data_IF_232420141938
#
_entry.id   IF_232420141938
#
_cell.length_a   1.000
_cell.length_b   1.000
_cell.length_c   1.000
_cell.angle_alpha   90.00
_cell.angle_beta   90.00
_cell.angle_gamma   90.00
#
_symmetry.space_group_name_H-M   'P 1'
#
loop_
_entity.id
_entity.type
_entity.pdbx_description
1 polymer ?
#
# COMPACT_ATOMS: atom_id res chain seq x y z
N UNK A 1 -0.66 28.57 17.59
CA UNK A 1 0.60 28.43 17.16
C UNK A 1 0.80 28.48 15.82
N UNK A 2 1.26 29.13 15.15
CA UNK A 2 1.46 29.41 13.63
C UNK A 2 1.72 27.95 12.95
N UNK A 3 0.76 27.46 12.13
CA UNK A 3 1.58 26.52 11.37
C UNK A 3 2.97 26.65 10.44
N UNK A 4 3.81 25.79 10.69
CA UNK A 4 5.08 25.83 9.62
C UNK A 4 4.90 25.81 8.21
N UNK A 5 4.78 26.97 7.76
CA UNK A 5 4.07 27.05 6.34
C UNK A 5 5.54 26.15 5.54
N UNK A 6 6.61 25.40 5.78
CA UNK A 6 7.35 24.34 5.57
C UNK A 6 6.60 23.05 5.88
N UNK A 7 6.12 22.85 6.80
CA UNK A 7 5.58 21.74 7.09
C UNK A 7 4.33 21.56 6.20
N UNK A 8 3.65 22.54 6.10
CA UNK A 8 2.07 22.27 5.53
C UNK A 8 3.00 22.18 3.54
N UNK A 9 3.98 22.46 3.47
CA UNK A 9 4.51 22.47 1.87
C UNK A 9 4.82 21.23 1.65
N UNK A 10 5.34 19.81 2.47
CA UNK A 10 5.98 19.10 2.56
C UNK A 10 4.88 18.27 2.92
N UNK A 11 3.53 18.33 3.69
CA UNK A 11 2.48 17.39 3.02
C UNK A 11 1.80 17.42 2.11
N UNK A 12 1.78 18.72 1.57
CA UNK A 12 1.09 18.83 0.15
C UNK A 12 1.48 18.22 -0.84
N UNK A 13 3.26 17.65 -1.02
CA UNK A 13 4.21 17.15 -1.89
C UNK A 13 4.23 15.88 -1.33
N UNK A 14 3.69 15.15 -0.44
CA UNK A 14 3.58 13.96 -0.08
C UNK A 14 1.86 13.06 -0.60
N UNK A 15 0.89 14.23 -0.22
CA UNK A 15 -0.43 14.23 -0.65
C UNK A 15 -0.40 14.11 -2.38
N UNK A 16 0.50 14.82 -2.89
CA UNK A 16 0.34 14.72 -4.69
C UNK A 16 1.47 13.34 -4.89
N UNK A 17 2.20 12.93 -4.33
CA UNK A 17 2.62 11.42 -4.59
C UNK A 17 2.07 10.47 -4.38
N UNK A 18 0.98 10.49 -3.45
CA UNK A 18 -0.36 9.29 -3.26
C UNK A 18 -1.21 9.44 -4.29
N UNK A 19 -1.59 10.86 -4.43
CA UNK A 19 -2.46 11.01 -5.64
C UNK A 19 -2.09 10.70 -6.73
N UNK A 20 -1.01 11.02 -7.09
CA UNK A 20 -0.47 10.36 -8.35
C UNK A 20 -0.57 9.14 -9.00
N UNK A 21 -0.20 8.17 -8.15
CA UNK A 21 -0.32 6.72 -8.21
C UNK A 21 -1.90 6.19 -8.30
N UNK A 22 -2.63 6.89 -7.04
CA UNK A 22 -4.35 7.01 -7.35
C UNK A 22 -4.57 7.07 -8.85
N UNK A 23 -4.05 8.18 -9.58
CA UNK A 23 -4.67 8.62 -11.14
C UNK A 23 -4.37 7.49 -11.78
N UNK A 24 -2.94 6.84 -11.62
CA UNK A 24 -2.55 5.67 -12.67
C UNK A 24 -3.57 4.72 -12.79
N UNK A 25 -4.87 4.47 -11.70
CA UNK A 25 -5.76 3.32 -11.73
C UNK A 25 -6.93 3.94 -11.91
N UNK A 26 -7.05 5.47 -11.58
CA UNK A 26 -8.73 5.89 -12.20
C UNK A 26 -7.91 7.26 -12.65
N UNK A 27 -8.06 6.95 -14.31
CA UNK A 27 -7.59 8.57 -15.21
C UNK A 27 -9.02 8.52 -15.11
N UNK A 28 -8.84 9.87 -15.53
CA UNK A 28 -9.97 10.82 -16.06
C UNK A 28 -10.60 11.50 -14.66
N UNK A 29 -10.31 11.23 -13.53
CA UNK A 29 -10.79 11.77 -11.85
C UNK A 29 -10.22 12.87 -11.11
N UNK A 30 -9.61 13.95 -13.07
CA UNK A 30 -9.09 14.61 -12.23
C UNK A 30 -9.40 15.98 -10.94
N UNK A 31 -10.64 16.16 -11.50
CA UNK A 31 -11.26 17.40 -10.92
C UNK A 31 -11.90 16.75 -9.19
N UNK A 32 -12.08 15.37 -9.44
CA UNK A 32 -12.40 14.55 -7.80
C UNK A 32 -10.89 14.33 -7.19
N UNK A 33 -9.81 14.29 -7.91
CA UNK A 33 -8.72 13.77 -6.67
C UNK A 33 -8.34 15.81 -6.32
N UNK A 34 -8.61 16.30 -7.30
CA UNK A 34 -8.34 18.04 -6.59
C UNK A 34 -8.98 18.14 -5.24
N UNK A 35 -10.19 17.96 -5.41
CA UNK A 35 -11.41 18.18 -4.88
C UNK A 35 -11.02 17.39 -3.60
N UNK A 36 -10.40 15.85 -2.92
CA UNK A 36 -10.03 15.36 -2.04
C UNK A 36 -8.32 16.29 -1.53
N UNK A 37 -7.68 16.02 -2.20
CA UNK A 37 -6.17 17.36 -2.42
C UNK A 37 -7.10 18.85 -1.54
N UNK A 38 -7.52 18.88 -1.59
CA UNK A 38 -8.38 20.16 -1.03
C UNK A 38 -8.68 19.76 0.40
N UNK A 39 -9.69 18.88 0.36
CA UNK A 39 -10.41 18.46 1.80
C UNK A 39 -9.26 17.55 2.59
N UNK A 40 -8.10 17.33 2.05
CA UNK A 40 -7.15 16.71 3.02
C UNK A 40 -6.21 18.11 3.20
N UNK A 41 -5.89 18.88 2.64
CA UNK A 41 -5.04 20.32 3.14
C UNK A 41 -6.13 21.04 4.11
N UNK A 42 -6.96 20.99 3.55
CA UNK A 42 -8.05 21.98 4.97
C UNK A 42 -7.96 21.04 6.49
N UNK A 43 -8.27 19.75 6.10
CA UNK A 43 -7.84 18.72 7.04
C UNK A 43 -7.03 19.16 8.05
N UNK A 44 -5.60 18.82 7.26
CA UNK A 44 -4.32 19.23 7.87
C UNK A 44 -4.21 20.27 8.64
N UNK A 45 -4.88 21.74 7.95
CA UNK A 45 -5.05 22.62 8.62
C UNK A 45 -5.36 22.92 9.78
N UNK A 46 -6.38 22.24 9.90
CA UNK A 46 -7.83 22.42 11.33
C UNK A 46 -6.67 21.52 12.00
N UNK A 47 -6.36 20.50 12.16
CA UNK A 47 -5.66 19.58 12.91
C UNK A 47 -4.00 20.56 13.43
N UNK A 48 -3.31 20.88 12.71
CA UNK A 48 -2.11 21.51 13.05
C UNK A 48 -2.45 22.82 13.53
N UNK A 49 -3.41 23.38 13.53
CA UNK A 49 -3.92 24.47 14.24
C UNK A 49 -4.06 24.24 15.95
N UNK A 50 -4.54 22.90 16.02
CA UNK A 50 -4.36 22.71 17.58
C UNK A 50 -3.01 21.57 17.80
N UNK A 51 -1.85 21.87 17.40
CA UNK A 51 -0.90 21.59 17.70
C UNK A 51 -0.62 19.88 16.93
N UNK A 52 -1.70 19.20 16.18
CA UNK A 52 -1.85 17.53 16.45
C UNK A 52 -0.37 17.79 14.89
N UNK A 53 -0.07 16.36 14.50
CA UNK A 53 0.89 16.27 13.41
C UNK A 53 -0.15 14.94 12.55
N UNK A 54 -0.32 15.08 11.46
CA UNK A 54 -1.23 14.34 10.54
C UNK A 54 -0.43 13.67 9.65
N UNK A 55 -0.19 12.31 8.84
CA UNK A 55 0.22 12.06 7.76
C UNK A 55 -0.45 11.96 6.87
N UNK A 56 -0.08 12.12 4.98
CA UNK A 56 -0.89 12.24 4.36
C UNK A 56 -2.16 11.05 4.32
N UNK A 57 -3.25 11.52 3.87
CA UNK A 57 -4.64 10.68 3.91
C UNK A 57 -4.55 10.02 2.34
N UNK A 58 -4.49 8.84 2.48
CA UNK A 58 -5.01 7.64 1.21
C UNK A 58 -6.74 7.91 0.94
N UNK A 59 -6.29 7.66 -0.51
CA UNK A 59 -7.85 7.85 -1.17
C UNK A 59 -8.93 6.78 -0.34
N UNK A 60 -8.35 6.21 0.23
CA UNK A 60 -9.45 5.13 1.24
C UNK A 60 -10.40 5.61 1.74
N UNK A 61 -11.91 4.96 1.68
CA UNK A 61 -12.79 5.16 2.53
C UNK A 61 -12.37 5.00 4.18
N UNK A 62 -11.35 4.30 4.21
CA UNK A 62 -11.29 4.03 6.22
C UNK A 62 -10.45 5.71 6.14
N UNK A 63 -9.78 6.41 5.46
CA UNK A 63 -9.46 7.44 5.99
C UNK A 63 -10.88 8.58 6.77
N UNK A 64 -12.00 8.32 6.17
CA UNK A 64 -13.21 8.89 6.15
C UNK A 64 -13.39 8.30 7.50
N UNK A 65 -13.41 6.98 7.73
CA UNK A 65 -13.76 6.35 9.03
C UNK A 65 -13.35 6.94 9.97
N UNK A 66 -11.96 7.48 9.94
CA UNK A 66 -10.72 7.78 10.89
C UNK A 66 -11.56 8.79 11.74
N UNK A 67 -12.27 9.83 11.75
CA UNK A 67 -12.97 10.66 11.93
C UNK A 67 -14.30 10.25 12.63
N UNK A 68 -14.73 9.55 11.98
CA UNK A 68 -16.25 9.05 13.17
C UNK A 68 -16.09 7.49 14.40
N UNK A 69 -14.62 7.48 14.01
CA UNK A 69 -13.68 6.48 15.49
C UNK A 69 -13.54 7.26 16.36
N UNK A 70 -12.93 8.51 16.24
CA UNK A 70 -12.38 9.22 17.22
C UNK A 70 -12.76 10.75 17.46
N UNK A 71 -13.91 10.67 18.14
CA UNK A 71 -14.64 11.67 18.64
C UNK A 71 -14.08 12.92 18.75
N UNK A 72 -12.71 12.70 19.61
CA UNK A 72 -11.75 13.93 19.68
C UNK A 72 -10.99 14.37 18.86
N UNK A 73 -10.86 13.75 17.53
CA UNK A 73 -10.74 14.57 16.20
C UNK A 73 -11.71 15.30 15.91
N UNK A 74 -12.69 14.27 15.85
CA UNK A 74 -14.32 15.14 14.78
C UNK A 74 -14.43 16.11 15.63
N UNK A 75 -14.12 16.75 16.75
CA UNK A 75 -14.06 18.01 17.60
C UNK A 75 -13.57 19.17 16.97
N UNK A 76 -12.56 18.78 16.54
CA UNK A 76 -11.58 19.78 15.56
C UNK A 76 -11.47 19.94 14.88
N UNK A 77 -11.68 19.15 13.64
CA UNK A 77 -11.97 19.52 12.10
C UNK A 77 -13.59 20.43 11.83
N UNK A 78 -13.46 21.36 10.84
CA UNK A 78 -14.53 21.44 10.49
C UNK A 78 -16.02 21.01 10.26
N UNK A 79 -16.93 21.17 10.41
CA UNK A 79 -18.13 20.37 10.14
C UNK A 79 -18.22 20.24 8.27
N UNK A 80 -17.55 21.02 8.04
CA UNK A 80 -17.89 20.73 6.22
C UNK A 80 -16.65 20.02 6.07
N UNK A 81 -15.37 19.92 6.71
CA UNK A 81 -15.12 18.92 6.49
C UNK A 81 -15.27 17.44 6.67
N UNK A 82 -16.37 16.92 7.57
CA UNK A 82 -16.79 16.25 8.07
C UNK A 82 -17.47 15.42 7.05
N UNK A 83 -18.35 16.36 6.36
CA UNK A 83 -19.03 16.41 5.43
C UNK A 83 -18.75 15.76 4.21
N UNK A 84 -17.84 16.50 4.07
CA UNK A 84 -17.27 15.98 2.49
C UNK A 84 -16.65 14.60 2.60
N UNK A 85 -15.86 14.49 3.66
CA UNK A 85 -15.41 13.30 4.14
C UNK A 85 -16.47 11.93 4.11
N UNK A 86 -17.38 11.74 4.59
CA UNK A 86 -18.39 11.15 4.37
C UNK A 86 -19.05 11.43 3.34
N UNK A 87 -19.18 12.18 2.16
CA UNK A 87 -19.47 12.02 0.60
C UNK A 87 -18.59 11.34 0.02
N UNK A 88 -16.79 11.54 0.67
CA UNK A 88 -15.97 10.81 -0.01
C UNK A 88 -15.90 9.06 0.44
N UNK A 89 -16.83 8.61 1.16
CA UNK A 89 -16.83 7.48 1.82
C UNK A 89 -18.13 7.07 1.21
N UNK A 90 -19.18 7.68 0.63
CA UNK A 90 -20.67 7.23 -0.08
C UNK A 90 -20.03 7.10 -1.14
N UNK A 91 -19.34 8.48 -1.83
CA UNK A 91 -19.41 8.10 -3.42
C UNK A 91 -18.02 6.98 -3.90
N UNK A 92 -17.69 6.61 -2.51
CA UNK A 92 -16.11 5.42 -3.72
C UNK A 92 -16.62 4.30 -4.09
N UNK A 93 -17.73 3.80 -3.97
CA UNK A 93 -18.46 2.24 -4.48
C UNK A 93 -19.19 2.34 -6.03
N UNK A 94 -19.26 3.69 -6.42
CA UNK A 94 -19.04 4.26 -7.41
C UNK A 94 -18.00 4.51 -8.57
N UNK A 95 -17.05 5.39 -7.82
CA UNK A 95 -15.85 5.14 -8.29
C UNK A 95 -14.89 4.17 -8.17
N UNK A 96 -15.41 2.44 -7.69
CA UNK A 96 -14.68 1.71 -7.67
C UNK A 96 -15.33 0.95 -9.27
N UNK A 97 -16.58 0.99 -9.26
CA UNK A 97 -17.30 0.43 -10.66
C UNK A 97 -17.29 1.00 -12.06
N UNK A 98 -16.51 2.00 -11.62
CA UNK A 98 -15.85 2.76 -12.54
C UNK A 98 -14.54 2.34 -13.09
N UNK A 99 -13.94 2.15 -12.69
CA UNK A 99 -12.03 2.00 -12.07
C UNK A 99 -12.05 0.39 -11.83
N UNK A 100 -12.05 -0.48 -12.07
CA UNK A 100 -12.00 -2.06 -12.06
C UNK A 100 -10.45 -2.25 -11.41
N UNK A 101 -9.03 -1.73 -11.96
CA UNK A 101 -7.89 -1.48 -11.04
C UNK A 101 -7.71 -0.91 -10.18
N UNK A 102 -7.96 -0.03 -9.79
CA UNK A 102 -8.37 0.63 -8.75
C UNK A 102 -9.23 -0.42 -7.53
N UNK A 103 -10.11 -0.88 -7.78
CA UNK A 103 -10.92 -2.18 -7.19
C UNK A 103 -9.88 -3.00 -7.15
N UNK A 104 -8.82 -3.87 -8.00
CA UNK A 104 -8.31 -4.80 -7.77
C UNK A 104 -7.11 -4.39 -7.04
N UNK A 105 -6.70 -3.29 -7.26
CA UNK A 105 -5.39 -2.61 -5.94
C UNK A 105 -6.32 -2.38 -4.38
N UNK A 106 -6.96 -2.32 -4.30
CA UNK A 106 -7.95 -2.30 -2.97
C UNK A 106 -8.23 -3.69 -2.60
N UNK A 107 -8.77 -4.49 -2.80
CA UNK A 107 -8.62 -6.49 -2.73
C UNK A 107 -7.39 -6.74 -2.71
N UNK A 108 -5.99 -6.37 -3.25
CA UNK A 108 -4.85 -6.83 -3.40
C UNK A 108 -4.52 -6.10 -1.49
N UNK A 109 -4.58 -5.01 -1.36
CA UNK A 109 -4.49 -4.57 0.07
C UNK A 109 -5.32 -5.15 1.21
N UNK A 110 -6.46 -5.72 0.62
CA UNK A 110 -7.21 -6.40 1.66
C UNK A 110 -6.79 -7.84 2.09
N UNK A 111 -6.37 -8.64 1.27
CA UNK A 111 -5.20 -9.50 0.88
C UNK A 111 -4.42 -9.51 2.21
N UNK A 112 -3.33 -8.47 1.63
CA UNK A 112 -2.24 -7.65 2.56
C UNK A 112 -2.69 -8.01 3.94
N UNK A 113 -3.46 -6.89 4.38
CA UNK A 113 -3.97 -7.04 5.61
C UNK A 113 -4.47 -8.14 6.57
N UNK A 114 -4.87 -8.70 5.90
CA UNK A 114 -5.16 -10.04 6.25
C UNK A 114 -4.25 -11.36 7.00
N UNK A 115 -3.26 -11.22 6.06
CA UNK A 115 -2.16 -11.77 6.33
C UNK A 115 -0.78 -11.41 6.81
N UNK A 116 -1.20 -10.25 7.68
CA UNK A 116 -0.57 -9.70 8.89
C UNK A 116 0.43 -8.58 8.24
N UNK A 117 0.15 -8.19 7.21
CA UNK A 117 1.35 -6.81 6.48
C UNK A 117 0.23 -5.67 5.92
N UNK A 118 0.73 -4.57 6.51
CA UNK A 118 0.14 -3.71 6.75
C UNK A 118 -0.29 -2.38 5.53
N UNK A 119 -0.16 -2.94 4.61
CA UNK A 119 -0.07 -1.80 3.17
C UNK A 119 0.02 -2.47 1.84
N UNK A 120 0.59 -3.26 1.81
CA UNK A 120 0.65 -4.41 0.11
C UNK A 120 1.24 -5.58 0.47
N UNK A 121 1.06 -6.36 -0.21
CA UNK A 121 1.31 -7.82 -0.18
C UNK A 121 2.36 -8.12 -1.14
N UNK A 122 3.33 -7.03 -0.93
CA UNK A 122 4.81 -7.32 -1.77
C UNK A 122 5.45 -8.75 -1.70
N UNK A 123 5.95 -9.33 -2.73
CA UNK A 123 6.47 -10.46 -2.85
C UNK A 123 5.28 -11.52 -2.75
N UNK A 124 4.02 -11.08 -2.83
CA UNK A 124 2.93 -12.16 -2.75
C UNK A 124 2.48 -12.14 -3.66
N UNK A 125 2.18 -10.88 -4.66
CA UNK A 125 1.35 -10.86 -6.00
C UNK A 125 1.30 -11.80 -7.07
N UNK A 126 2.48 -12.11 -7.55
CA UNK A 126 2.54 -13.69 -8.43
C UNK A 126 1.81 -14.54 -7.41
N UNK A 127 1.95 -15.19 -6.20
CA UNK A 127 1.15 -16.33 -5.68
C UNK A 127 -0.58 -15.88 -5.51
N UNK A 128 -0.70 -14.81 -5.26
CA UNK A 128 -2.21 -14.53 -5.43
C UNK A 128 -2.50 -14.45 -6.71
N UNK A 129 -1.70 -13.90 -7.73
CA UNK A 129 -2.37 -14.29 -8.78
C UNK A 129 -2.35 -15.37 -9.75
N UNK A 130 -1.68 -16.27 -9.04
CA UNK A 130 -1.24 -17.92 -9.68
C UNK A 130 -2.45 -18.77 -8.63
N UNK A 131 -2.79 -18.47 -7.75
CA UNK A 131 -3.71 -18.82 -6.97
C UNK A 131 -5.26 -18.30 -8.08
N UNK A 132 -5.41 -17.22 -8.05
CA UNK A 132 -7.16 -16.96 -8.63
C UNK A 132 -6.61 -17.56 -10.36
N UNK A 133 -5.54 -17.63 -10.70
CA UNK A 133 -5.24 -18.30 -12.38
C UNK A 133 -5.62 -20.05 -11.96
N UNK A 134 -5.29 -20.40 -10.68
CA UNK A 134 -5.42 -21.95 -10.62
C UNK A 134 -6.83 -22.24 -10.57
N UNK A 135 -8.16 -21.06 -10.41
CA UNK A 135 -9.38 -21.30 -10.19
C UNK A 135 -9.95 -22.45 -8.58
N UNK A 136 -9.05 -22.50 -7.98
CA UNK A 136 -9.42 -23.01 -6.47
C UNK A 136 -9.39 -22.42 -5.37
N UNK A 137 -10.51 -21.90 -5.09
CA UNK A 137 -10.52 -20.90 -3.65
C UNK A 137 -10.15 -21.26 -2.14
N UNK A 138 -9.73 -22.94 -2.05
CA UNK A 138 -9.51 -23.49 -1.15
C UNK A 138 -7.90 -24.08 -0.73
N UNK A 139 -7.26 -23.91 -1.96
CA UNK A 139 -5.70 -24.19 -2.18
C UNK A 139 -5.49 -22.99 -1.30
N UNK A 140 -5.29 -21.54 -1.31
CA UNK A 140 -4.29 -20.69 -0.78
C UNK A 140 -4.95 -20.18 0.53
N UNK A 141 -4.26 -19.86 1.45
CA UNK A 141 -4.32 -18.96 2.68
C UNK A 141 -5.00 -17.43 2.44
N UNK A 142 -5.42 -16.66 1.78
CA UNK A 142 -4.96 -15.33 1.16
C UNK A 142 -6.60 -14.80 1.39
N UNK A 143 -7.47 -15.51 1.61
CA UNK A 143 -8.53 -15.00 1.99
C UNK A 143 -9.74 -16.05 2.07
N UNK A 144 -11.03 -15.82 1.86
CA UNK A 144 -12.42 -16.19 2.16
C UNK A 144 -12.60 -16.24 0.31
N UNK A 145 -13.87 -17.50 0.01
CA UNK A 145 -14.36 -17.48 -0.86
C UNK A 145 -14.91 -16.15 -1.75
N UNK A 146 -15.47 -15.49 -1.45
CA UNK A 146 -16.44 -14.10 -1.71
C UNK A 146 -15.12 -13.16 -2.37
N UNK A 147 -14.01 -12.62 -1.56
CA UNK A 147 -12.41 -12.25 -1.91
C UNK A 147 -12.26 -12.76 -3.49
N UNK A 148 -12.03 -14.43 -3.49
CA UNK A 148 -11.66 -14.98 -4.99
C UNK A 148 -12.49 -14.92 -5.47
N UNK A 149 -13.99 -14.71 -5.44
CA UNK A 149 -14.91 -14.63 -6.78
C UNK A 149 -14.72 -13.11 -7.22
N UNK A 150 -14.47 -12.39 -6.35
CA UNK A 150 -14.49 -10.71 -7.04
C UNK A 150 -13.09 -10.54 -7.97
N UNK A 151 -11.92 -11.00 -7.26
CA UNK A 151 -10.54 -11.25 -8.11
C UNK A 151 -11.02 -12.19 -9.26
N UNK A 152 -11.17 -13.56 -9.01
CA UNK A 152 -10.87 -13.76 -10.13
C UNK A 152 -12.25 -13.13 -11.39
N UNK A 153 -12.99 -12.55 -11.26
CA UNK A 153 -13.92 -11.68 -12.23
C UNK A 153 -12.96 -10.82 -12.75
N UNK A 154 -12.46 -9.42 -11.72
CA UNK A 154 -11.49 -8.78 -12.31
C UNK A 154 -10.40 -9.37 -12.97
N UNK A 155 -9.23 -10.52 -12.46
CA UNK A 155 -8.82 -11.11 -13.63
C UNK A 155 -9.30 -11.57 -14.90
N UNK A 156 -10.37 -12.03 -15.14
CA UNK A 156 -10.91 -12.04 -16.33
C UNK A 156 -11.14 -10.28 -16.70
N UNK A 157 -11.99 -9.79 -16.22
CA UNK A 157 -12.10 -8.40 -16.78
C UNK A 157 -11.16 -7.53 -17.35
N UNK A 158 -9.59 -7.34 -16.25
CA UNK A 158 -8.69 -6.07 -16.72
C UNK A 158 -7.76 -7.15 -17.34
N UNK A 159 -7.25 -8.57 -17.93
CA UNK A 159 -6.76 -8.92 -18.85
C UNK A 159 -4.92 -8.38 -18.39
N UNK A 160 -4.50 -8.04 -17.00
CA UNK A 160 -3.51 -7.86 -16.36
C UNK A 160 -4.18 -8.18 -14.93
N UNK A 161 -2.60 -7.28 -14.18
CA UNK A 161 -2.13 -7.90 -12.36
C UNK A 161 -1.67 -6.64 -12.44
N UNK A 162 -1.77 -6.15 -11.17
CA UNK A 162 -1.18 -5.37 -10.14
C UNK A 162 0.10 -5.62 -9.74
N UNK A 163 1.55 -5.18 -9.10
CA UNK A 163 2.52 -5.17 -8.61
C UNK A 163 3.13 -4.27 -8.21
N UNK A 164 4.02 -4.41 -7.23
CA UNK A 164 4.79 -3.17 -6.40
C UNK A 164 6.02 -3.40 -7.19
N UNK A 165 6.48 -2.09 -8.11
CA UNK A 165 7.87 -2.20 -8.21
C UNK A 165 8.93 -1.71 -7.30
N UNK A 166 10.07 -1.72 -7.73
CA UNK A 166 11.24 -1.71 -6.66
C UNK A 166 11.82 -0.36 -6.21
N UNK A 167 10.89 0.83 -7.18
CA UNK A 167 10.93 2.09 -6.01
C UNK A 167 9.16 1.95 -5.36
N UNK A 168 9.18 1.18 -5.03
CA UNK A 168 7.70 0.74 -4.21
C UNK A 168 6.38 1.54 -5.36
N UNK A 169 6.26 1.47 -6.43
CA UNK A 169 4.93 1.89 -7.30
C UNK A 169 4.38 0.91 -7.79
N UNK A 170 2.97 1.26 -7.37
CA UNK A 170 1.42 0.11 -7.79
C UNK A 170 1.69 0.16 -9.42
N UNK A 171 1.92 -0.93 -9.98
CA UNK A 171 2.30 -0.77 -11.52
C UNK A 171 1.34 -2.35 -12.00
N UNK A 172 0.58 -1.73 -13.09
CA UNK A 172 -0.07 -2.35 -14.00
C UNK A 172 0.14 -3.22 -14.91
N UNK A 173 0.38 -4.06 -15.09
CA UNK A 173 0.86 -5.01 -16.39
C UNK A 173 -0.23 -5.96 -17.34
N UNK A 174 -0.13 -6.07 -18.33
CA UNK A 174 -1.04 -7.33 -18.96
C UNK A 174 -0.54 -8.99 -18.28
N UNK A 175 -0.83 -9.28 -18.12
CA UNK A 175 -0.87 -10.99 -17.60
C UNK A 175 0.62 -11.07 -18.36
N UNK A 176 1.11 -11.09 -19.38
CA UNK A 176 2.08 -11.24 -20.81
C UNK A 176 3.30 -11.12 -19.66
N UNK A 177 2.74 -9.57 -19.98
CA UNK A 177 4.27 -8.79 -19.28
C UNK A 177 4.47 -9.10 -17.37
N UNK A 178 3.80 -9.18 -16.80
CA UNK A 178 3.49 -9.60 -15.49
C UNK A 178 4.20 -10.89 -15.50
N UNK A 179 3.82 -11.89 -15.82
CA UNK A 179 4.57 -13.46 -15.80
C UNK A 179 5.71 -13.40 -16.60
N UNK A 180 6.11 -12.68 -17.27
CA UNK A 180 7.43 -12.47 -17.32
C UNK A 180 8.28 -11.49 -16.54
N UNK A 181 7.80 -10.57 -15.62
CA UNK A 181 8.40 -9.66 -14.87
C UNK A 181 8.42 -10.57 -13.62
N UNK A 182 7.35 -11.31 -13.47
CA UNK A 182 7.34 -12.18 -12.26
C UNK A 182 8.25 -13.28 -11.94
N UNK A 183 8.20 -13.91 -12.85
CA UNK A 183 9.56 -14.93 -13.11
C UNK A 183 10.98 -14.21 -13.12
N UNK A 184 11.36 -13.46 -13.48
CA UNK A 184 12.33 -12.53 -13.20
C UNK A 184 12.56 -13.00 -11.59
N UNK A 185 11.56 -11.63 -11.14
CA UNK A 185 12.09 -11.45 -9.88
C UNK A 185 11.81 -12.55 -8.56
N UNK A 186 10.96 -13.64 -9.11
CA UNK A 186 11.12 -14.51 -8.45
C UNK A 186 12.36 -15.56 -8.22
N UNK A 187 12.88 -15.58 -9.60
CA UNK A 187 14.53 -16.25 -9.42
C UNK A 187 15.77 -15.29 -9.06
N UNK A 188 15.42 -13.73 -9.24
CA UNK A 188 15.98 -12.86 -8.49
C UNK A 188 16.46 -13.02 -7.07
N UNK A 189 14.79 -13.18 -6.27
CA UNK A 189 14.60 -13.03 -5.29
C UNK A 189 15.12 -14.84 -4.47
N UNK A 190 14.83 -15.92 -5.00
CA UNK A 190 15.75 -16.73 -4.48
C UNK A 190 17.05 -16.99 -4.80
N UNK A 191 17.88 -16.45 -5.92
CA UNK A 191 19.15 -15.88 -5.65
C UNK A 191 19.59 -15.37 -4.67
N UNK A 192 18.75 -14.49 -4.13
CA UNK A 192 19.07 -13.50 -3.06
C UNK A 192 19.20 -14.03 -1.49
N UNK A 193 17.97 -14.61 -1.36
CA UNK A 193 17.38 -15.66 -0.46
C UNK A 193 18.78 -16.84 -0.40
N UNK A 194 19.13 -17.40 -1.31
CA UNK A 194 20.44 -18.46 -1.28
C UNK A 194 21.97 -17.63 -0.52
N UNK A 195 22.33 -16.32 -1.42
CA UNK A 195 22.92 -15.64 -1.12
C UNK A 195 23.26 -15.26 0.44
N UNK A 196 21.94 -14.88 0.67
CA UNK A 196 21.47 -14.23 2.43
C UNK A 196 22.74 -15.82 3.17
N UNK A 197 21.46 -16.61 3.19
CA UNK A 197 21.85 -18.26 3.60
C UNK A 197 22.82 -18.32 4.15
N UNK A 198 23.84 -18.23 2.32
CA UNK A 198 25.41 -19.10 2.32
C UNK A 198 25.87 -18.10 3.43
N UNK A 199 25.76 -16.42 3.13
CA UNK A 199 26.66 -15.81 4.64
C UNK A 199 26.36 -15.65 6.12
N UNK A 200 24.67 -16.01 6.14
CA UNK A 200 24.32 -16.35 7.49
C UNK A 200 25.44 -17.52 7.87
N UNK A 201 25.16 -18.88 7.06
CA UNK A 201 26.28 -20.10 7.75
C UNK A 201 27.56 -19.76 7.31
N UNK A 202 28.33 -19.30 6.61
CA UNK A 202 29.53 -18.95 7.00
C UNK A 202 30.29 -17.73 8.05
N UNK A 203 29.24 -17.19 8.09
CA UNK A 203 28.87 -15.95 9.55
C UNK A 203 29.03 -16.95 11.02
N UNK A 204 28.38 -17.87 10.90
CA UNK A 204 28.13 -19.39 12.13
C UNK A 204 29.44 -19.61 12.32
N UNK A 205 29.78 -20.04 11.03
CA UNK A 205 31.05 -20.83 10.70
C UNK A 205 32.38 -20.22 10.94
N UNK A 206 32.36 -19.22 11.53
CA UNK A 206 33.67 -17.98 11.06
C UNK A 206 34.51 -18.48 12.70
N UNK A 207 35.67 -19.21 12.45
CA UNK A 207 36.39 -19.43 13.88
C UNK A 207 36.62 -18.40 14.75
N UNK A 208 35.91 -18.56 16.21
CA UNK A 208 36.07 -18.11 17.32
C UNK A 208 37.08 -18.13 17.32
N UNK A 209 38.58 -17.98 17.06
CA UNK A 209 40.18 -17.57 16.88
C UNK A 209 40.57 -16.39 16.82
N UNK A 210 40.34 -15.66 17.72
CA UNK A 210 41.94 -14.67 18.02
C UNK A 210 41.28 -13.63 19.61
N UNK A 211 41.45 -15.26 20.27
CA UNK A 211 41.94 -14.41 22.08
C UNK A 211 42.25 -15.69 22.67
N UNK A 212 43.76 -15.91 22.35
CA UNK A 212 44.17 -16.29 22.98
C UNK A 212 45.72 -16.81 22.24
N UNK A 213 46.82 -16.34 22.84
CA UNK A 213 48.55 -16.24 22.51
C UNK A 213 49.31 -14.87 22.68
N UNK A 214 49.24 -14.47 23.83
CA UNK A 214 50.25 -15.01 25.16
C UNK A 214 51.58 -14.69 24.80
N UNK A 215 51.70 -13.56 25.31
CA UNK A 215 53.48 -13.24 25.89
C UNK A 215 53.71 -12.66 27.22
N UNK A 216 53.50 -13.42 28.31
CA UNK A 216 55.06 -14.44 29.06
C UNK A 216 55.57 -13.05 29.35
N UNK A 217 55.56 -12.53 30.69
CA UNK A 217 56.37 -12.26 32.09
C UNK A 217 57.80 -11.98 31.31
N UNK A 218 58.33 -11.17 32.23
CA UNK A 218 59.84 -10.88 32.64
C UNK A 218 59.46 -9.67 33.91
#
# INVERSE_FOLDING_TARGET
MIVDEGERTKFGEWQDKLLADFAKLAPGEDELLASFKQLAMETYGALTQHGLRCMPWTTWPESAAFFRCSSDLAGIVPETCLERWRQWELGYPELLARHPRLELRNLMQTISERMNASSWPYGYEWAIEAWIAGGDPDRAAFGDRVLFERLAELHTRLGGWLYLDDDYNVVFETFAEFRQTGRRREKEREDQIRVDRARYEAALHWPRNRASSGNRSE
#
